data_IF_450611794838
#
_entry.id   IF_450611794838
#
_cell.length_a   1.000
_cell.length_b   1.000
_cell.length_c   1.000
_cell.angle_alpha   90.00
_cell.angle_beta   90.00
_cell.angle_gamma   90.00
#
_symmetry.space_group_name_H-M   'P 1'
#
loop_
_entity.id
_entity.type
_entity.pdbx_description
1 polymer ?
#
# COMPACT_ATOMS: atom_id res chain seq x y z
N UNK A 1 -5.23 2.78 -0.65
CA UNK A 1 -5.42 3.56 -2.20
C UNK A 1 -4.59 2.73 -2.75
N UNK A 2 -3.99 2.00 -2.68
CA UNK A 2 -2.58 0.96 -3.65
C UNK A 2 -3.55 0.20 -4.55
N UNK A 3 -5.00 0.33 -4.62
CA UNK A 3 -5.85 -0.45 -5.73
C UNK A 3 -6.58 -1.87 -5.02
N UNK A 4 -5.73 -2.30 -4.07
CA UNK A 4 -6.25 -3.58 -3.44
C UNK A 4 -7.82 -3.95 -3.14
N UNK A 5 -8.37 -5.48 -3.39
CA UNK A 5 -9.56 -5.50 -3.44
C UNK A 5 -10.43 -4.82 -2.53
N UNK A 6 -10.22 -4.50 -1.50
CA UNK A 6 -11.16 -3.43 -0.27
C UNK A 6 -11.78 -2.15 -1.39
N UNK A 7 -10.47 -1.62 -2.00
CA UNK A 7 -10.88 -0.21 -2.73
C UNK A 7 -12.74 -0.42 -3.86
N UNK A 8 -12.73 -1.91 -4.59
CA UNK A 8 -14.22 -1.85 -5.26
C UNK A 8 -15.66 -2.59 -4.55
N UNK A 9 -15.49 -2.69 -3.12
CA UNK A 9 -16.42 -3.15 -1.99
C UNK A 9 -17.31 -1.88 -1.93
N UNK A 10 -18.79 -2.44 -2.11
CA UNK A 10 -19.76 -1.55 -1.65
C UNK A 10 -20.35 -1.72 -0.65
N UNK A 11 -21.47 -1.21 -0.13
CA UNK A 11 -22.11 -1.26 1.01
C UNK A 11 -23.15 -2.73 1.04
N UNK A 12 -23.04 -3.27 1.06
CA UNK A 12 -24.34 -4.53 1.11
C UNK A 12 -23.67 -5.79 0.46
N UNK A 13 -22.28 -5.62 0.10
CA UNK A 13 -21.44 -6.71 -0.77
C UNK A 13 -21.36 -7.59 0.11
N UNK A 14 -21.61 -8.95 0.33
CA UNK A 14 -21.26 -10.13 1.21
C UNK A 14 -19.60 -10.59 1.07
N UNK A 15 -19.18 -11.26 2.19
CA UNK A 15 -17.80 -11.22 2.44
C UNK A 15 -17.78 -12.47 2.85
N UNK A 16 -17.14 -13.21 3.10
CA UNK A 16 -17.00 -14.68 3.63
C UNK A 16 -15.28 -14.65 4.15
N UNK A 17 -15.48 -14.94 5.10
CA UNK A 17 -13.91 -14.73 6.40
C UNK A 17 -14.47 -16.58 6.82
N UNK A 18 -13.27 -16.93 6.39
CA UNK A 18 -12.84 -18.20 7.24
C UNK A 18 -11.48 -18.47 8.16
N UNK A 19 -11.47 -18.51 9.02
CA UNK A 19 -10.70 -18.50 10.31
C UNK A 19 -9.49 -19.36 9.81
N UNK A 20 -10.14 -20.61 9.62
CA UNK A 20 -9.55 -21.83 9.72
C UNK A 20 -8.44 -22.35 8.42
N UNK A 21 -9.10 -22.07 7.38
CA UNK A 21 -8.29 -21.14 5.97
C UNK A 21 -7.54 -20.09 6.05
N UNK A 22 -7.44 -18.95 6.43
CA UNK A 22 -6.73 -17.92 6.44
C UNK A 22 -7.54 -17.16 5.64
N UNK A 23 -9.10 -17.27 4.83
CA UNK A 23 -9.15 -16.49 3.28
C UNK A 23 -10.23 -15.19 3.56
N UNK A 24 -10.42 -14.46 3.25
CA UNK A 24 -11.57 -13.45 3.34
C UNK A 24 -11.86 -13.35 1.41
N UNK A 25 -12.99 -13.84 1.54
CA UNK A 25 -13.35 -13.65 -0.23
C UNK A 25 -14.56 -12.79 -0.78
N UNK A 26 -14.42 -11.99 -1.57
CA UNK A 26 -15.66 -11.43 -2.23
C UNK A 26 -16.79 -11.94 -2.62
N UNK A 27 -17.74 -12.35 -2.63
CA UNK A 27 -19.11 -13.26 -3.21
C UNK A 27 -19.92 -12.77 -3.95
N UNK A 28 -18.71 -12.31 -5.10
CA UNK A 28 -19.52 -11.64 -6.67
C UNK A 28 -18.67 -12.06 -7.54
N UNK A 29 -19.44 -12.30 -8.48
CA UNK A 29 -19.31 -12.61 -10.07
C UNK A 29 -17.85 -11.82 -10.29
N UNK A 30 -16.36 -12.40 -11.13
CA UNK A 30 -15.45 -11.95 -11.47
C UNK A 30 -15.24 -11.24 -12.07
N UNK A 31 -16.90 -11.04 -13.75
CA UNK A 31 -16.82 -10.10 -14.09
C UNK A 31 -17.45 -9.03 -13.51
N UNK A 32 -17.94 -9.14 -12.58
CA UNK A 32 -18.88 -7.36 -11.69
C UNK A 32 -17.74 -6.80 -10.98
N UNK A 33 -16.56 -7.67 -10.55
CA UNK A 33 -14.96 -7.58 -9.74
C UNK A 33 -14.64 -6.73 -10.64
N UNK A 34 -14.50 -7.43 -11.86
CA UNK A 34 -13.88 -6.41 -12.98
C UNK A 34 -14.01 -5.19 -13.99
N UNK A 35 -15.24 -5.41 -14.03
CA UNK A 35 -16.21 -4.02 -14.06
C UNK A 35 -15.78 -2.78 -13.07
N UNK A 36 -16.25 -3.00 -11.84
CA UNK A 36 -15.95 -2.68 -10.40
C UNK A 36 -14.60 -1.27 -10.51
N UNK A 37 -13.33 -2.38 -11.20
CA UNK A 37 -12.42 -2.11 -10.81
C UNK A 37 -12.14 -0.71 -12.24
N UNK A 38 -12.96 -1.42 -13.72
CA UNK A 38 -12.74 -0.69 -14.24
C UNK A 38 -13.52 0.86 -14.28
N UNK A 39 -14.56 0.73 -13.49
CA UNK A 39 -15.47 2.19 -12.77
C UNK A 39 -14.17 2.94 -12.14
N UNK A 40 -13.54 1.96 -11.72
CA UNK A 40 -12.73 2.78 -10.39
C UNK A 40 -11.67 3.82 -10.77
N UNK A 41 -10.99 3.24 -11.92
CA UNK A 41 -9.86 3.36 -12.60
C UNK A 41 -10.70 4.86 -13.70
N UNK A 42 -11.58 4.29 -14.23
CA UNK A 42 -12.10 5.49 -14.97
C UNK A 42 -12.50 6.80 -14.13
N UNK A 43 -13.04 6.70 -12.90
CA UNK A 43 -12.98 8.36 -11.96
C UNK A 43 -11.38 8.18 -11.06
N UNK A 44 -10.41 8.15 -12.03
CA UNK A 44 -9.03 8.30 -11.22
C UNK A 44 -8.58 7.51 -10.10
N UNK A 45 -8.75 6.51 -10.11
CA UNK A 45 -8.91 5.28 -8.60
C UNK A 45 -9.51 6.22 -7.67
N UNK A 46 -8.72 5.23 -6.17
CA UNK A 46 -9.45 5.44 -5.09
C UNK A 46 -9.08 7.00 -4.53
N UNK A 47 -10.30 7.45 -3.87
CA UNK A 47 -9.65 9.46 -3.27
C UNK A 47 -8.66 9.11 -2.76
N UNK A 48 -7.46 9.98 -2.90
CA UNK A 48 -6.43 10.41 -1.80
C UNK A 48 -6.25 11.89 -1.75
N UNK A 49 -6.56 12.04 -0.68
CA UNK A 49 -6.34 13.97 -0.49
C UNK A 49 -4.94 14.53 -0.61
N UNK A 50 -4.05 15.42 -0.86
CA UNK A 50 -3.62 16.11 -1.55
C UNK A 50 -2.13 16.11 -0.29
N UNK A 51 -1.34 15.89 -0.46
CA UNK A 51 0.02 15.94 0.94
C UNK A 51 -0.03 17.41 1.30
N UNK A 52 0.38 17.67 2.32
CA UNK A 52 -0.35 19.01 3.40
C UNK A 52 1.16 19.24 3.68
N UNK A 53 1.80 18.19 4.04
CA UNK A 53 3.35 18.72 4.52
C UNK A 53 4.67 17.50 3.97
N UNK A 54 5.78 18.25 4.17
CA UNK A 54 6.91 17.58 3.02
C UNK A 54 7.34 15.89 3.75
N UNK A 55 6.91 16.00 5.17
CA UNK A 55 6.91 14.67 5.29
C UNK A 55 5.76 13.34 5.24
N UNK A 56 4.90 14.04 4.97
CA UNK A 56 3.30 13.25 3.84
C UNK A 56 3.83 13.09 2.39
N UNK A 57 4.79 13.55 1.74
CA UNK A 57 4.87 13.82 0.73
C UNK A 57 6.07 12.65 0.41
N UNK A 58 7.04 12.74 1.40
CA UNK A 58 8.08 11.69 1.49
C UNK A 58 7.81 10.41 1.85
N UNK A 59 6.69 10.47 2.54
CA UNK A 59 6.14 8.91 3.70
C UNK A 59 5.29 8.36 2.66
N UNK A 60 4.50 8.96 1.82
CA UNK A 60 3.54 8.50 0.88
C UNK A 60 3.88 8.21 -0.86
N UNK A 61 5.50 8.56 -1.19
CA UNK A 61 6.61 7.85 -1.86
C UNK A 61 7.74 6.75 -1.75
N UNK A 62 7.50 6.54 -0.84
CA UNK A 62 9.18 5.36 0.01
C UNK A 62 7.83 4.35 0.63
N UNK A 63 7.00 4.94 1.26
CA UNK A 63 6.58 3.59 2.07
C UNK A 63 6.06 1.92 1.91
N UNK A 64 6.46 0.80 2.36
CA UNK A 64 6.07 -0.15 1.90
C UNK A 64 4.92 -0.73 1.74
N UNK A 65 3.99 -1.62 1.23
CA UNK A 65 2.77 -1.91 1.98
C UNK A 65 3.09 -2.63 3.40
N UNK A 66 1.60 -2.84 3.94
CA UNK A 66 1.56 -3.43 5.43
C UNK A 66 2.51 -4.48 5.46
N UNK A 67 2.07 -5.77 4.77
CA UNK A 67 2.48 -6.99 5.09
C UNK A 67 3.71 -6.89 4.46
N UNK A 68 4.29 -5.95 4.40
CA UNK A 68 6.18 -6.02 3.98
C UNK A 68 6.79 -5.02 5.06
N UNK A 69 6.01 -4.57 6.16
CA UNK A 69 6.08 -4.55 7.54
C UNK A 69 5.86 -2.37 7.27
N UNK A 70 5.45 -1.63 6.79
CA UNK A 70 5.75 -0.47 6.57
C UNK A 70 6.61 0.73 6.67
N UNK A 71 8.09 -0.25 6.59
CA UNK A 71 9.32 0.52 6.28
C UNK A 71 9.46 2.04 5.00
N UNK A 72 10.09 2.11 5.09
CA UNK A 72 10.91 3.32 4.34
C UNK A 72 11.35 1.75 2.93
N UNK A 73 10.79 1.97 1.96
CA UNK A 73 11.29 0.83 0.85
C UNK A 73 13.01 1.27 0.70
N UNK A 74 13.55 2.51 0.53
CA UNK A 74 14.61 2.96 0.33
C UNK A 74 15.53 2.05 1.69
N UNK A 75 15.04 2.17 2.99
CA UNK A 75 15.55 2.05 4.20
C UNK A 75 16.48 0.84 4.19
N UNK A 76 15.93 -0.35 3.74
CA UNK A 76 15.99 -1.29 3.93
C UNK A 76 17.73 -1.43 3.88
N UNK A 77 18.01 -1.03 2.57
CA UNK A 77 19.27 -1.39 1.79
C UNK A 77 20.35 -1.27 2.91
N UNK A 78 20.20 -0.02 3.35
CA UNK A 78 21.40 0.98 4.56
C UNK A 78 21.61 -0.12 5.55
N UNK A 79 22.43 -0.99 6.09
CA UNK A 79 22.79 -2.51 6.74
C UNK A 79 24.29 -1.75 7.47
N UNK A 80 24.90 -1.77 9.01
CA UNK A 80 26.09 -1.19 9.19
C UNK A 80 26.48 -0.50 8.45
N UNK A 81 26.26 0.79 8.64
CA UNK A 81 26.92 1.62 7.88
C UNK A 81 28.33 2.05 8.27
N UNK A 82 28.71 1.88 9.05
CA UNK A 82 29.60 2.13 9.51
C UNK A 82 31.04 1.42 9.04
N UNK A 83 30.70 0.21 8.99
CA UNK A 83 31.62 -0.81 8.41
C UNK A 83 31.23 -1.14 6.87
N UNK A 84 30.11 -0.92 6.39
CA UNK A 84 29.79 -1.17 5.02
C UNK A 84 29.96 0.30 4.08
N UNK A 85 30.03 1.15 4.60
CA UNK A 85 30.11 2.84 4.14
C UNK A 85 31.44 3.42 4.73
N UNK A 86 31.75 3.18 5.50
CA UNK A 86 33.23 3.62 6.88
C UNK A 86 32.62 4.51 7.31
N UNK A 87 33.33 5.45 8.19
CA UNK A 87 33.29 6.57 8.98
C UNK A 87 33.02 7.94 8.03
N UNK A 88 31.91 8.33 8.43
CA UNK A 88 31.52 9.95 7.55
C UNK A 88 32.66 10.94 7.97
N UNK A 89 33.14 11.55 7.20
CA UNK A 89 33.98 12.57 7.22
C UNK A 89 33.95 13.69 8.33
N UNK A 90 35.04 13.67 8.61
CA UNK A 90 35.89 14.77 9.72
C UNK A 90 34.94 15.88 9.33
N UNK A 91 34.04 16.81 10.48
CA UNK A 91 33.26 17.54 9.79
C UNK A 91 34.13 19.10 10.61
N UNK A 92 35.04 19.13 11.56
CA UNK A 92 35.95 20.13 11.79
C UNK A 92 37.11 19.56 12.43
#
# INVERSE_FOLDING_TARGET
>A
AAGGGLSILRTGDRVRIDLNKGTADILLPDAELAQRRAELEAKGGFPIPASQTPWQEIQRGMVAQFDEGMVLKPAVKYQRVAQTMGVPRDNH
#
